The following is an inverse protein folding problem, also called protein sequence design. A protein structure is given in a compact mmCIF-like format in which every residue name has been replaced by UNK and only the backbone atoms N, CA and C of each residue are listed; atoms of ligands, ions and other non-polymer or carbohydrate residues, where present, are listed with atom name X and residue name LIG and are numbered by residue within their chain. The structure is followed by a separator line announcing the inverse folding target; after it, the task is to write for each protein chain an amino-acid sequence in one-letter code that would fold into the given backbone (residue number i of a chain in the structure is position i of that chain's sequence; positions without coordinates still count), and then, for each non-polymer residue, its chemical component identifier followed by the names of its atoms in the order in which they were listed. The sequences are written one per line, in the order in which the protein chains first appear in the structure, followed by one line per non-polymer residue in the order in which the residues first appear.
data_IF_678332922142
#
_entry.id   IF_678332922142
#
_cell.length_a   1.000
_cell.length_b   1.000
_cell.length_c   1.000
_cell.angle_alpha   90.00
_cell.angle_beta   90.00
_cell.angle_gamma   90.00
#
_symmetry.space_group_name_H-M   'P 1'
#
loop_
_entity.id
_entity.type
_entity.pdbx_description
1 polymer ?
#
# COMPACT_ATOMS: atom_id res chain seq x y z
N UNK A 1 -7.87 17.09 -1.67
CA UNK A 1 -7.54 17.65 -3.14
C UNK A 1 -9.13 18.17 -2.87
N UNK A 2 -10.17 17.45 -3.09
CA UNK A 2 -11.22 17.74 -3.75
C UNK A 2 -11.77 19.05 -2.23
N UNK A 3 -11.93 18.18 -1.12
CA UNK A 3 -12.00 19.33 -0.38
C UNK A 3 -10.92 20.45 -0.30
N UNK A 4 -10.09 20.50 -0.49
CA UNK A 4 -9.53 21.73 0.41
C UNK A 4 -9.50 22.77 -1.71
N UNK A 5 -9.83 22.27 -2.60
CA UNK A 5 -10.74 22.87 -3.30
C UNK A 5 -12.02 23.56 -3.17
N UNK A 6 -12.42 22.79 -2.73
CA UNK A 6 -14.13 22.89 -2.32
C UNK A 6 -14.09 24.49 -1.42
N UNK A 7 -12.90 24.47 -0.77
CA UNK A 7 -12.34 25.58 0.31
C UNK A 7 -11.86 26.83 -0.72
N UNK A 8 -11.57 26.99 -1.74
CA UNK A 8 -11.07 27.86 -2.61
C UNK A 8 -9.48 27.95 -2.28
N UNK A 9 -9.09 26.75 -2.17
CA UNK A 9 -7.23 27.11 -1.98
C UNK A 9 -6.59 26.31 -3.65
N UNK A 10 -5.22 26.42 -3.63
CA UNK A 10 -5.02 26.26 -4.95
C UNK A 10 -4.10 24.72 -4.51
N UNK A 11 -4.38 23.56 -4.79
CA UNK A 11 -4.07 22.51 -4.59
C UNK A 11 -3.33 21.54 -5.84
N UNK A 12 -1.95 20.94 -5.23
CA UNK A 12 -1.29 20.06 -6.08
C UNK A 12 -1.11 18.78 -5.77
N UNK A 13 -1.10 17.67 -5.89
CA UNK A 13 -1.15 16.70 -5.45
C UNK A 13 0.38 15.89 -6.25
N UNK A 14 1.41 15.51 -5.59
CA UNK A 14 2.65 15.24 -6.09
C UNK A 14 3.04 13.78 -5.18
N UNK A 15 3.02 12.97 -6.08
CA UNK A 15 3.39 11.53 -6.03
C UNK A 15 5.02 10.87 -6.73
N UNK A 16 5.62 9.99 -5.57
CA UNK A 16 7.27 9.73 -6.03
C UNK A 16 7.33 9.03 -7.03
N UNK A 17 6.73 8.33 -7.88
CA UNK A 17 6.84 7.40 -8.91
C UNK A 17 5.06 7.15 -9.42
N UNK A 18 5.04 6.44 -10.51
CA UNK A 18 4.15 5.83 -11.13
C UNK A 18 3.03 4.79 -9.94
N UNK A 19 1.64 5.52 -10.04
CA UNK A 19 0.76 4.45 -8.79
C UNK A 19 0.04 3.56 -10.19
N UNK A 20 -0.48 2.98 -9.60
CA UNK A 20 -1.18 1.41 -10.01
C UNK A 20 -2.21 1.81 -11.00
N UNK A 21 -2.15 1.15 -12.68
CA UNK A 21 -3.21 1.55 -13.22
C UNK A 21 -4.62 1.51 -13.35
N UNK A 22 -4.84 0.94 -11.99
CA UNK A 22 -6.45 0.43 -11.45
C UNK A 22 -6.77 1.74 -10.61
N UNK A 23 -5.80 2.41 -9.92
CA UNK A 23 -6.15 4.01 -10.16
C UNK A 23 -6.54 4.96 -10.65
N UNK A 24 -6.36 5.01 -12.09
CA UNK A 24 -6.26 6.17 -12.99
C UNK A 24 -7.46 6.66 -13.40
N UNK A 25 -8.54 5.38 -12.82
CA UNK A 25 -10.23 6.43 -13.58
C UNK A 25 -10.95 7.15 -11.77
N UNK A 26 -9.90 7.56 -11.29
CA UNK A 26 -10.36 7.97 -9.48
C UNK A 26 -10.11 9.48 -10.15
N UNK A 27 -11.44 10.59 -9.75
CA UNK A 27 -11.63 11.89 -10.03
C UNK A 27 -10.16 12.53 -9.53
N UNK A 28 -9.77 13.32 -10.66
CA UNK A 28 -8.52 14.41 -10.02
C UNK A 28 -6.70 13.08 -10.45
N UNK A 29 -7.19 11.77 -10.64
CA UNK A 29 -6.02 11.04 -10.82
C UNK A 29 -4.94 11.60 -12.23
N UNK A 30 -5.66 12.24 -13.53
CA UNK A 30 -4.98 12.65 -14.79
C UNK A 30 -3.97 14.16 -14.12
N UNK A 31 -4.18 14.71 -13.09
CA UNK A 31 -3.66 16.04 -12.63
C UNK A 31 -2.75 15.48 -11.41
N UNK A 32 -2.50 14.92 -10.85
CA UNK A 32 -1.35 14.22 -10.02
C UNK A 32 0.13 14.10 -11.06
N UNK A 33 0.89 14.68 -10.41
CA UNK A 33 2.09 15.03 -10.84
C UNK A 33 3.14 14.02 -9.97
N UNK A 34 3.79 13.20 -10.96
CA UNK A 34 4.71 12.29 -10.54
C UNK A 34 6.31 13.22 -10.54
N UNK A 35 6.81 13.01 -9.55
CA UNK A 35 8.27 13.40 -9.25
C UNK A 35 9.16 12.77 -10.50
N UNK A 36 9.01 11.53 -10.31
CA UNK A 36 10.22 10.99 -11.11
C UNK A 36 10.14 11.65 -12.91
N UNK A 37 8.93 12.07 -13.13
CA UNK A 37 8.78 12.64 -14.58
C UNK A 37 8.99 13.96 -14.34
N UNK A 38 8.28 14.97 -13.33
CA UNK A 38 8.19 16.04 -13.70
C UNK A 38 8.89 17.00 -12.29
N UNK A 39 10.37 16.74 -12.29
CA UNK A 39 11.23 16.82 -10.84
C UNK A 39 11.57 18.44 -10.62
N UNK A 40 11.63 19.34 -11.71
CA UNK A 40 11.70 20.74 -11.62
C UNK A 40 10.51 21.29 -11.57
N UNK A 41 9.27 20.99 -11.90
CA UNK A 41 7.78 21.61 -11.95
C UNK A 41 7.44 20.46 -10.74
N UNK A 42 7.77 19.62 -9.77
CA UNK A 42 7.28 19.50 -8.40
C UNK A 42 7.86 20.14 -7.56
N UNK A 43 9.61 20.29 -7.69
CA UNK A 43 10.78 21.34 -7.14
C UNK A 43 9.95 22.47 -6.74
N UNK A 44 9.68 23.43 -7.82
CA UNK A 44 8.90 24.80 -7.99
C UNK A 44 7.74 24.56 -6.85
N UNK A 45 6.87 24.01 -7.33
CA UNK A 45 5.96 24.02 -6.21
C UNK A 45 6.15 23.53 -4.85
N UNK A 46 7.04 22.80 -4.31
CA UNK A 46 7.34 22.31 -3.17
C UNK A 46 8.31 22.97 -2.62
N UNK A 47 8.75 24.28 -3.50
CA UNK A 47 9.31 25.87 -2.88
C UNK A 47 8.25 26.67 -2.36
N UNK A 48 7.41 26.71 -3.30
CA UNK A 48 6.23 27.56 -3.55
C UNK A 48 5.15 27.49 -2.17
N UNK A 49 5.18 26.49 -2.25
CA UNK A 49 3.39 25.85 -0.96
C UNK A 49 3.56 26.63 0.15
N UNK A 50 2.53 26.98 0.84
CA UNK A 50 2.19 27.16 2.29
C UNK A 50 2.46 26.25 2.62
N UNK A 51 1.89 25.04 2.39
CA UNK A 51 1.68 23.76 3.62
C UNK A 51 1.92 22.58 2.33
N UNK A 52 2.99 21.82 3.02
CA UNK A 52 3.08 20.20 2.37
C UNK A 52 1.78 19.58 3.05
N UNK A 53 1.36 18.78 2.91
CA UNK A 53 0.34 17.82 3.72
C UNK A 53 1.19 16.35 3.19
N UNK A 54 1.77 15.73 4.07
CA UNK A 54 2.31 14.68 3.82
C UNK A 54 1.69 13.58 4.55
N UNK A 55 0.87 12.49 3.47
CA UNK A 55 -0.47 11.86 3.33
C UNK A 55 0.42 10.34 3.21
N UNK A 56 -0.25 9.75 4.29
CA UNK A 56 0.18 7.90 3.84
C UNK A 56 2.16 7.87 3.79
N UNK A 57 2.68 8.45 4.73
CA UNK A 57 3.83 8.28 4.76
C UNK A 57 4.53 9.13 5.98
N UNK A 58 5.41 8.64 6.71
CA UNK A 58 5.85 9.24 8.14
C UNK A 58 7.16 8.63 8.39
N UNK A 59 8.13 8.77 6.95
CA UNK A 59 9.61 8.49 7.13
C UNK A 59 9.86 9.44 5.91
N UNK A 60 10.57 10.51 5.81
CA UNK A 60 11.15 10.54 4.60
C UNK A 60 11.81 9.81 3.54
N UNK A 61 12.13 8.34 3.68
CA UNK A 61 12.47 7.32 3.27
C UNK A 61 11.78 6.83 2.14
N UNK A 62 10.44 6.80 2.97
CA UNK A 62 9.10 5.91 2.09
C UNK A 62 9.29 6.69 1.06
N UNK A 63 9.34 8.13 0.51
CA UNK A 63 9.11 9.36 -1.04
C UNK A 63 10.38 9.18 -2.15
N UNK A 64 11.18 8.56 -1.57
CA UNK A 64 11.99 7.86 -3.12
C UNK A 64 12.94 9.08 -3.05
N UNK A 65 13.44 9.60 -4.40
CA UNK A 65 14.04 10.49 -4.69
C UNK A 65 13.43 12.27 -4.37
N UNK A 66 11.88 12.26 -4.12
CA UNK A 66 11.33 13.28 -3.50
C UNK A 66 11.72 13.81 -2.18
N UNK A 67 12.20 12.89 -1.57
CA UNK A 67 12.61 13.38 -0.16
C UNK A 67 13.22 14.44 -0.11
N UNK A 68 14.52 14.74 -0.21
CA UNK A 68 15.55 16.02 -0.29
C UNK A 68 14.39 16.98 -0.46
N UNK A 69 14.01 17.09 -1.46
CA UNK A 69 13.04 18.05 -1.95
C UNK A 69 11.91 18.76 -1.04
N UNK A 70 11.08 17.26 -0.39
CA UNK A 70 10.60 18.17 0.75
C UNK A 70 11.00 18.44 1.94
N UNK A 71 11.79 17.75 2.49
CA UNK A 71 12.54 18.00 3.94
C UNK A 71 13.34 19.41 3.72
N UNK A 72 13.79 19.94 2.43
CA UNK A 72 14.94 21.54 2.11
C UNK A 72 13.43 22.46 2.09
N UNK A 73 11.93 22.22 1.66
CA UNK A 73 11.24 23.12 1.34
C UNK A 73 10.95 24.15 2.80
N UNK A 74 10.80 25.06 2.49
CA UNK A 74 10.63 26.63 3.45
C UNK A 74 9.03 26.16 4.08
N UNK A 75 8.17 25.58 3.64
CA UNK A 75 6.61 25.46 3.33
C UNK A 75 6.63 24.58 5.18
N UNK A 76 5.50 24.91 5.52
CA UNK A 76 4.88 24.49 6.64
C UNK A 76 4.57 22.68 6.35
N UNK A 77 4.90 21.85 7.02
CA UNK A 77 5.01 20.53 7.54
C UNK A 77 4.16 19.66 7.85
N UNK A 78 2.95 19.16 7.82
CA UNK A 78 2.11 18.56 8.26
C UNK A 78 1.76 17.31 8.21
N UNK A 79 1.80 16.10 8.81
CA UNK A 79 1.69 15.10 8.45
C UNK A 79 0.28 14.57 9.03
N UNK A 80 -0.16 13.77 8.35
CA UNK A 80 -1.36 12.65 8.55
C UNK A 80 -1.05 11.41 7.85
N UNK A 81 -1.08 9.97 9.15
CA UNK A 81 -0.28 8.58 8.53
C UNK A 81 -0.83 8.18 9.68
N UNK A 82 -0.81 6.57 9.39
CA UNK A 82 -1.35 5.15 10.02
C UNK A 82 -0.45 4.69 10.13
N UNK A 83 1.12 4.65 9.80
CA UNK A 83 2.34 3.53 10.09
C UNK A 83 2.66 3.67 11.42
N UNK A 84 3.43 2.22 12.03
CA UNK A 84 4.30 3.08 13.04
C UNK A 84 5.22 3.65 13.05
N UNK A 85 6.47 3.94 13.57
CA UNK A 85 7.31 5.00 13.74
C UNK A 85 7.16 6.46 13.58
N UNK A 86 6.36 6.73 13.35
CA UNK A 86 6.73 8.51 12.65
C UNK A 86 7.80 9.24 13.15
N UNK A 87 8.42 10.02 12.18
CA UNK A 87 9.71 10.49 12.04
C UNK A 87 9.34 12.31 12.89
N UNK A 88 9.82 12.85 12.80
CA UNK A 88 9.69 14.33 13.80
C UNK A 88 10.14 14.97 12.51
N UNK A 89 9.77 15.28 11.00
CA UNK A 89 9.83 16.35 10.40
C UNK A 89 9.18 16.74 10.43
N UNK A 90 7.88 16.96 10.72
CA UNK A 90 6.65 17.94 10.31
C UNK A 90 5.89 18.78 11.72
N UNK A 91 5.62 19.85 11.35
CA UNK A 91 5.45 20.38 12.55
C UNK A 91 4.21 19.84 13.21
N UNK A 92 2.93 19.37 12.28
CA UNK A 92 1.91 18.84 13.05
C UNK A 92 1.67 17.50 12.87
N UNK A 93 1.49 16.64 13.40
CA UNK A 93 1.76 14.86 13.39
C UNK A 93 0.12 14.87 13.81
N UNK A 94 -0.32 13.82 12.88
CA UNK A 94 -1.78 13.66 13.36
C UNK A 94 -1.19 11.40 12.96
N UNK A 95 -0.69 10.97 13.56
CA UNK A 95 -0.49 9.60 13.58
C UNK A 95 -1.33 8.71 14.29
N UNK A 96 -1.76 7.86 13.78
CA UNK A 96 -2.97 6.77 14.61
C UNK A 96 -2.98 5.20 14.21
N UNK A 97 -1.68 5.17 14.20
CA UNK A 97 -1.72 3.31 14.15
C UNK A 97 -2.93 2.39 14.38
N UNK A 98 -3.44 2.82 14.87
CA UNK A 98 -4.98 1.89 15.20
C UNK A 98 -5.59 1.87 14.39
N UNK A 99 -5.73 3.52 13.48
CA UNK A 99 -6.58 3.79 12.67
C UNK A 99 -7.05 2.22 11.26
N UNK A 100 -7.51 2.17 10.60
CA UNK A 100 -7.24 1.53 9.00
C UNK A 100 -6.91 1.95 8.19
N UNK A 101 -6.58 3.32 7.91
CA UNK A 101 -6.30 3.84 6.60
C UNK A 101 -5.73 5.52 7.35
N UNK A 102 -4.86 6.21 6.59
CA UNK A 102 -5.07 7.50 6.18
C UNK A 102 -6.21 7.93 5.74
N UNK A 103 -6.52 7.19 4.85
CA UNK A 103 -8.18 7.88 4.03
C UNK A 103 -9.26 7.99 4.97
N UNK A 104 -9.28 7.03 6.28
CA UNK A 104 -10.13 7.19 7.14
C UNK A 104 -9.60 8.29 8.40
N UNK A 105 -8.37 8.62 8.72
CA UNK A 105 -8.29 9.83 9.38
C UNK A 105 -8.20 11.12 8.32
N UNK A 106 -8.37 11.39 7.26
CA UNK A 106 -8.75 12.42 6.05
C UNK A 106 -10.21 12.54 6.63
N UNK A 107 -10.77 11.66 6.55
CA UNK A 107 -12.46 11.84 6.59
C UNK A 107 -12.56 12.43 8.54
N UNK A 108 -12.06 11.83 9.26
CA UNK A 108 -12.20 11.87 10.60
C UNK A 108 -12.44 13.49 10.77
N UNK A 109 -10.69 13.61 10.03
CA UNK A 109 -10.08 15.32 10.28
C UNK A 109 -10.97 16.26 9.60
N UNK A 110 -12.16 15.90 8.20
CA UNK A 110 -12.56 16.96 7.70
C UNK A 110 -13.64 16.94 8.85
N UNK A 111 -14.77 16.10 9.13
CA UNK A 111 -15.70 15.82 9.99
C UNK A 111 -15.37 17.06 11.39
N UNK A 112 -14.03 16.52 12.20
CA UNK A 112 -13.86 17.37 13.02
C UNK A 112 -13.49 18.85 13.15
N UNK A 113 -13.17 19.23 12.02
CA UNK A 113 -13.30 20.50 11.55
C UNK A 113 -15.04 21.48 11.28
N UNK A 114 -16.13 20.41 11.18
CA UNK A 114 -17.28 20.99 10.85
C UNK A 114 -17.78 21.09 9.77
N UNK A 115 -16.80 20.20 8.83
CA UNK A 115 -16.82 20.36 6.89
C UNK A 115 -17.16 19.34 6.35
N UNK A 116 -18.15 18.51 6.87
CA UNK A 116 -18.81 17.44 6.68
C UNK A 116 -19.08 17.16 5.37
N UNK A 117 -20.52 18.61 5.18
CA UNK A 117 -21.30 18.65 3.74
C UNK A 117 -20.31 19.43 3.26
N UNK A 118 -19.26 20.11 2.83
CA UNK A 118 -18.45 20.26 1.94
C UNK A 118 -17.58 18.62 1.51
N UNK A 119 -17.86 17.79 2.17
CA UNK A 119 -17.19 16.79 1.38
C UNK A 119 -18.25 16.04 -0.25
N UNK A 120 -17.40 16.64 -1.16
CA UNK A 120 -18.08 16.11 -2.97
C UNK A 120 -18.44 14.83 -3.01
N UNK A 121 -19.17 14.39 -3.42
CA UNK A 121 -19.07 13.06 -4.16
C UNK A 121 -17.42 12.47 -4.90
N UNK A 122 -16.40 13.26 -5.79
CA UNK A 122 -15.74 13.01 -6.02
C UNK A 122 -14.48 12.43 -4.56
N UNK A 123 -14.69 13.45 -3.64
CA UNK A 123 -14.19 13.32 -2.66
C UNK A 123 -14.26 12.10 -1.76
N UNK A 124 -15.53 12.05 -1.37
CA UNK A 124 -16.06 10.39 -1.31
C UNK A 124 -15.74 9.23 -1.93
N UNK A 125 -15.81 9.43 -2.97
CA UNK A 125 -15.03 8.09 -4.07
C UNK A 125 -13.87 8.12 -3.65
N UNK A 126 -13.13 8.94 -3.54
CA UNK A 126 -11.46 8.78 -3.09
C UNK A 126 -11.19 8.63 -1.89
N UNK A 127 -11.74 8.93 -0.68
CA UNK A 127 -12.14 8.49 0.74
C UNK A 127 -12.40 6.90 1.13
N UNK A 128 -13.66 6.51 0.02
CA UNK A 128 -13.72 4.98 0.17
C UNK A 128 -12.86 4.37 -0.38
N UNK A 129 -11.99 4.98 -1.93
CA UNK A 129 -11.20 3.81 -2.38
C UNK A 129 -10.13 3.76 -1.80
N UNK A 130 -9.57 4.70 -0.91
CA UNK A 130 -8.44 4.51 0.29
C UNK A 130 -8.90 3.89 1.40
N UNK A 131 -9.55 4.02 1.59
CA UNK A 131 -10.32 2.99 2.95
C UNK A 131 -10.12 1.28 1.96
N UNK A 132 -10.70 1.08 1.16
CA UNK A 132 -11.18 -0.09 0.79
C UNK A 132 -9.80 -1.08 0.39
N UNK A 133 -8.80 0.01 -0.73
CA UNK A 133 -8.06 -0.71 -0.91
C UNK A 133 -6.91 -0.76 0.48
N UNK A 134 -6.47 -0.49 1.24
CA UNK A 134 -5.92 -0.42 2.56
C UNK A 134 -6.50 -1.51 3.42
N UNK A 135 -7.57 -1.66 3.33
CA UNK A 135 -8.11 -2.76 4.35
C UNK A 135 -8.68 -4.00 3.28
N UNK A 136 -8.43 -4.58 2.26
CA UNK A 136 -8.23 -5.24 1.18
C UNK A 136 -9.45 -5.61 1.16
N UNK A 137 -10.20 -4.83 0.54
CA UNK A 137 -11.77 -4.97 0.05
C UNK A 137 -12.65 -4.78 1.69
N UNK A 138 -12.06 -4.27 2.75
CA UNK A 138 -12.49 -4.75 4.36
C UNK A 138 -12.83 -6.08 4.63
N UNK A 139 -11.54 -6.94 4.55
CA UNK A 139 -11.17 -7.99 4.87
C UNK A 139 -10.27 -8.64 6.02
N UNK A 140 -9.53 -7.00 6.20
CA UNK A 140 -8.69 -6.88 7.09
C UNK A 140 -8.66 -5.83 7.89
N UNK A 141 -8.03 -5.79 9.33
CA UNK A 141 -8.23 -4.20 9.61
C UNK A 141 -9.10 -3.67 9.35
N UNK A 142 -10.55 -4.06 9.82
CA UNK A 142 -12.08 -3.14 9.47
C UNK A 142 -13.16 -3.66 10.42
N UNK A 143 -12.69 -4.85 11.53
CA UNK A 143 -13.47 -5.09 12.81
C UNK A 143 -13.92 -3.84 13.60
N UNK A 144 -13.57 -2.64 13.50
CA UNK A 144 -13.73 -1.26 14.23
C UNK A 144 -15.04 -0.87 13.39
N UNK A 145 -16.51 -0.65 14.21
CA UNK A 145 -17.77 -0.27 13.63
C UNK A 145 -18.03 1.06 13.09
N UNK A 146 -16.63 2.28 13.92
CA UNK A 146 -16.65 3.07 13.29
C UNK A 146 -16.46 3.06 11.77
N UNK A 147 -15.66 2.15 11.31
CA UNK A 147 -15.25 2.28 9.63
C UNK A 147 -16.63 1.87 9.15
N UNK A 148 -17.86 1.04 9.23
CA UNK A 148 -18.96 0.98 8.60
C UNK A 148 -20.14 2.44 8.92
N UNK A 149 -19.96 3.28 10.11
CA UNK A 149 -20.04 4.17 9.76
C UNK A 149 -20.24 5.22 8.99
N UNK A 150 -18.63 5.69 8.84
CA UNK A 150 -17.85 6.06 8.17
C UNK A 150 -18.64 5.99 6.45
N UNK A 151 -18.40 4.20 6.65
CA UNK A 151 -18.93 3.78 4.65
C UNK A 151 -20.47 4.36 4.35
N UNK A 152 -21.29 4.37 5.88
CA UNK A 152 -22.52 4.96 5.83
C UNK A 152 -22.43 6.54 5.13
N UNK A 153 -21.89 7.24 5.97
CA UNK A 153 -21.40 8.92 5.42
C UNK A 153 -21.50 8.58 4.59
N UNK A 154 -19.99 8.25 3.67
CA UNK A 154 -19.77 8.76 2.63
C UNK A 154 -21.11 7.87 1.32
N UNK A 155 -22.00 6.67 1.58
CA UNK A 155 -22.65 6.69 0.87
C UNK A 155 -23.91 7.36 0.47
N UNK A 156 -24.28 8.29 1.65
CA UNK A 156 -24.94 9.52 1.47
C UNK A 156 -24.55 10.57 0.70
N UNK A 157 -23.25 11.02 0.41
CA UNK A 157 -22.63 11.57 -0.43
C UNK A 157 -22.93 11.15 -1.89
N UNK A 158 -23.28 9.73 -2.11
CA UNK A 158 -23.81 9.66 -3.98
C UNK A 158 -23.23 8.75 -4.40
N UNK A 159 -22.19 8.06 -3.89
CA UNK A 159 -21.01 7.07 -4.34
C UNK A 159 -21.74 6.05 -4.74
N UNK A 160 -21.02 5.35 -5.91
CA UNK A 160 -21.62 3.81 -5.69
C UNK A 160 -20.15 2.97 -5.84
N UNK A 161 -20.34 2.27 -4.24
CA UNK A 161 -19.53 1.64 -4.13
C UNK A 161 -18.58 0.18 -4.99
N UNK A 162 -20.27 -0.23 -5.51
CA UNK A 162 -20.45 -1.35 -6.35
C UNK A 162 -19.31 -1.14 -7.52
N UNK A 163 -19.89 0.25 -8.02
CA UNK A 163 -18.34 0.43 -9.15
C UNK A 163 -17.29 0.87 -8.54
N UNK A 164 -16.96 1.21 -7.93
CA UNK A 164 -16.01 1.65 -7.50
C UNK A 164 -14.92 0.29 -6.86
N UNK A 165 -15.96 -0.87 -6.48
CA UNK A 165 -15.25 -1.94 -6.30
C UNK A 165 -14.83 -2.56 -7.45
N UNK A 166 -15.87 -2.53 -8.51
CA UNK A 166 -15.92 -3.40 -9.98
C UNK A 166 -14.26 -2.38 -10.81
N UNK A 167 -14.07 -1.18 -10.81
CA UNK A 167 -13.01 -0.66 -10.89
C UNK A 167 -11.55 -0.44 -10.53
N UNK A 168 -11.89 -1.19 -9.50
CA UNK A 168 -10.42 -1.50 -8.39
C UNK A 168 -10.46 -2.96 -8.95
N UNK A 169 -10.70 -4.12 -8.28
CA UNK A 169 -10.61 -5.73 -8.45
C UNK A 169 -11.09 -6.25 -9.57
N UNK A 170 -12.10 -5.73 -10.38
CA UNK A 170 -12.72 -6.51 -11.45
C UNK A 170 -11.93 -5.46 -12.52
N UNK A 171 -10.79 -5.25 -12.99
CA UNK A 171 -10.65 -4.67 -14.39
C UNK A 171 -8.95 -5.01 -14.37
N UNK A 172 -8.86 -6.55 -14.03
CA UNK A 172 -8.08 -7.26 -14.60
C UNK A 172 -7.66 -7.70 -15.88
N UNK A 173 -6.44 -7.37 -16.20
CA UNK A 173 -6.18 -8.12 -18.03
C UNK A 173 -6.21 -9.78 -17.86
N UNK A 174 -6.40 -9.83 -19.17
CA UNK A 174 -6.33 -11.15 -19.07
C UNK A 174 -4.90 -12.12 -18.87
N UNK A 175 -4.08 -11.04 -19.28
CA UNK A 175 -2.34 -11.57 -19.11
C UNK A 175 -2.40 -12.28 -17.63
N UNK A 176 -2.60 -10.74 -16.53
CA UNK A 176 -2.67 -10.81 -14.98
C UNK A 176 -3.54 -12.44 -14.78
N UNK A 177 -4.62 -12.78 -15.01
CA UNK A 177 -5.16 -14.27 -14.99
C UNK A 177 -4.54 -14.96 -15.21
N UNK A 178 -4.56 -15.05 -16.34
CA UNK A 178 -3.16 -16.25 -16.79
C UNK A 178 -1.78 -16.20 -16.17
N UNK A 179 -1.55 -14.82 -15.78
CA UNK A 179 -0.03 -15.25 -15.13
C UNK A 179 -0.23 -15.32 -13.61
N UNK A 180 -1.57 -14.90 -12.88
CA UNK A 180 -2.11 -15.58 -11.55
C UNK A 180 -1.98 -17.20 -11.33
N UNK A 181 -2.89 -17.86 -12.63
CA UNK A 181 -2.89 -19.26 -12.71
C UNK A 181 -1.99 -20.08 -13.10
N UNK A 182 -0.53 -19.71 -13.40
CA UNK A 182 0.66 -19.88 -13.34
C UNK A 182 1.09 -20.03 -12.35
N UNK A 183 1.26 -18.95 -11.25
CA UNK A 183 1.91 -18.82 -10.40
C UNK A 183 1.40 -18.96 -9.26
N UNK A 184 0.02 -19.75 -9.26
CA UNK A 184 -0.61 -20.77 -8.27
C UNK A 184 -0.82 -22.05 -8.47
N UNK A 185 -0.37 -22.75 -9.90
CA UNK A 185 -0.14 -24.12 -10.25
C UNK A 185 1.39 -24.38 -9.92
N UNK A 186 2.55 -23.72 -10.84
CA UNK A 186 3.82 -24.05 -11.12
C UNK A 186 4.90 -23.83 -10.11
N UNK A 187 4.31 -22.39 -9.35
CA UNK A 187 5.17 -21.54 -8.42
C UNK A 187 4.94 -21.47 -7.22
N UNK A 188 3.82 -21.86 -6.36
CA UNK A 188 3.21 -21.74 -4.99
C UNK A 188 3.89 -22.78 -4.51
N UNK A 189 4.46 -23.31 -3.47
CA UNK A 189 5.07 -23.95 -2.95
C UNK A 189 4.97 -23.66 -1.21
N UNK A 190 3.98 -24.96 -0.59
CA UNK A 190 3.18 -24.95 0.97
C UNK A 190 4.37 -25.25 1.77
N UNK A 191 4.55 -25.26 2.86
CA UNK A 191 4.97 -25.57 4.20
C UNK A 191 4.07 -26.47 5.29
N UNK A 192 3.59 -26.91 5.15
CA UNK A 192 2.40 -27.53 5.76
C UNK A 192 2.64 -27.31 7.33
N UNK A 193 4.19 -28.42 7.49
CA UNK A 193 4.87 -28.21 8.88
C UNK A 193 5.91 -26.55 9.50
N UNK A 194 5.29 -25.95 8.91
CA UNK A 194 5.42 -24.08 9.18
C UNK A 194 4.49 -23.70 8.97
N UNK A 195 3.39 -23.84 8.51
CA UNK A 195 1.79 -23.09 8.57
C UNK A 195 2.16 -21.71 6.95
N UNK A 196 3.07 -21.92 6.48
CA UNK A 196 3.18 -20.88 5.43
C UNK A 196 3.91 -21.63 4.04
N UNK A 197 3.54 -20.09 3.26
CA UNK A 197 3.64 -20.93 1.44
C UNK A 197 4.50 -19.35 1.01
N UNK A 198 5.11 -19.40 -0.23
CA UNK A 198 6.22 -19.50 -0.80
C UNK A 198 5.30 -19.59 -2.44
N UNK A 199 5.47 -17.68 -2.70
CA UNK A 199 5.12 -17.50 -4.24
C UNK A 199 6.30 -17.03 -4.78
N UNK A 200 7.23 -17.62 -6.11
CA UNK A 200 7.96 -16.66 -6.45
C UNK A 200 7.58 -16.19 -7.96
N UNK A 201 8.32 -15.42 -8.80
CA UNK A 201 8.38 -14.92 -10.27
C UNK A 201 9.59 -14.36 -10.90
N UNK A 202 10.15 -15.06 -11.88
CA UNK A 202 11.31 -14.54 -12.39
C UNK A 202 11.13 -13.47 -13.67
N UNK A 203 11.99 -12.49 -14.15
CA UNK A 203 12.08 -11.69 -15.12
C UNK A 203 11.38 -12.25 -16.60
N UNK A 204 11.84 -13.26 -16.45
CA UNK A 204 11.77 -14.48 -18.12
C UNK A 204 9.78 -14.70 -17.84
N UNK A 205 9.42 -15.25 -16.84
CA UNK A 205 7.98 -15.77 -16.82
C UNK A 205 7.49 -14.09 -16.24
N UNK A 206 7.74 -12.98 -15.91
CA UNK A 206 6.76 -12.09 -16.01
C UNK A 206 6.85 -11.47 -17.85
N UNK A 207 7.79 -11.45 -18.35
CA UNK A 207 7.65 -11.22 -20.02
C UNK A 207 7.09 -12.22 -20.54
N UNK A 208 7.01 -13.85 -20.50
CA UNK A 208 6.02 -14.54 -20.90
C UNK A 208 4.53 -14.03 -20.93
N UNK A 209 4.20 -13.76 -19.66
CA UNK A 209 3.18 -13.15 -19.58
C UNK A 209 2.81 -12.04 -19.98
N UNK A 210 3.48 -11.04 -20.32
CA UNK A 210 3.03 -9.90 -20.85
C UNK A 210 3.05 -8.79 -19.50
N UNK A 211 3.77 -8.94 -18.45
CA UNK A 211 3.62 -8.58 -17.22
C UNK A 211 3.24 -7.21 -17.19
N UNK A 212 2.66 -6.43 -16.60
CA UNK A 212 2.44 -4.97 -16.18
C UNK A 212 2.40 -4.45 -14.88
N UNK A 213 3.20 -3.35 -14.79
CA UNK A 213 3.17 -3.17 -13.04
C UNK A 213 2.11 -3.00 -12.53
N UNK A 214 1.88 -3.46 -11.43
CA UNK A 214 0.51 -3.34 -10.67
C UNK A 214 0.01 -5.22 -10.72
N UNK A 215 0.81 -6.20 -12.12
CA UNK A 215 -0.22 -7.40 -12.07
C UNK A 215 -0.04 -8.46 -10.94
N UNK A 216 0.71 -7.96 -10.33
CA UNK A 216 0.93 -8.73 -8.95
C UNK A 216 0.60 -8.74 -7.78
N UNK A 217 -0.32 -7.08 -7.70
CA UNK A 217 -0.96 -7.07 -6.71
C UNK A 217 -1.96 -7.95 -5.95
N UNK A 218 -1.24 -8.20 -4.74
CA UNK A 218 -2.11 -9.51 -3.79
C UNK A 218 -2.03 -10.78 -4.15
N UNK A 219 -1.13 -11.14 -5.10
CA UNK A 219 -0.81 -12.73 -5.23
C UNK A 219 0.19 -13.02 -3.43
N UNK A 220 0.64 -12.15 -3.15
CA UNK A 220 0.95 -12.77 -1.62
C UNK A 220 0.01 -12.91 -0.84
N UNK A 221 -1.08 -12.23 -0.97
CA UNK A 221 -2.37 -13.29 0.17
C UNK A 221 -3.06 -14.34 -0.09
N UNK A 222 -2.94 -14.49 -1.51
CA UNK A 222 -3.69 -15.89 -1.89
C UNK A 222 -3.53 -17.36 -1.31
N UNK A 223 -2.23 -17.41 -1.14
CA UNK A 223 -1.71 -18.74 -0.19
C UNK A 223 -2.53 -18.75 1.16
N UNK A 224 -2.94 -17.28 1.67
CA UNK A 224 -3.47 -17.12 3.10
C UNK A 224 -4.90 -17.76 3.23
N UNK A 225 -5.44 -17.62 1.97
CA UNK A 225 -6.47 -18.80 1.71
C UNK A 225 -6.64 -20.57 1.91
N UNK A 226 -5.64 -20.82 2.04
CA UNK A 226 -5.36 -22.76 2.01
C UNK A 226 -5.51 -22.46 4.11
N UNK A 227 -5.94 -23.11 4.31
CA UNK A 227 -6.11 -23.67 5.98
C UNK A 227 -5.42 -23.97 6.21
N UNK A 228 -4.94 -23.57 7.65
CA UNK A 228 -4.03 -23.76 8.65
C UNK A 228 -2.67 -22.30 7.87
N UNK A 229 -2.51 -21.91 6.78
CA UNK A 229 -1.98 -21.18 6.41
C UNK A 229 -1.49 -19.90 7.15
N UNK A 230 -0.85 -19.37 7.50
CA UNK A 230 -0.85 -18.12 8.26
C UNK A 230 0.55 -17.09 7.98
N UNK A 231 1.29 -17.79 7.32
CA UNK A 231 2.70 -16.62 6.37
C UNK A 231 2.91 -16.70 4.77
N UNK A 232 2.31 -16.11 4.19
CA UNK A 232 2.70 -15.69 3.08
C UNK A 232 4.29 -14.82 2.65
N UNK A 233 5.12 -15.35 1.77
CA UNK A 233 5.72 -14.29 0.82
C UNK A 233 5.67 -14.89 -0.95
N UNK A 234 5.73 -13.48 -1.22
CA UNK A 234 5.84 -13.53 -2.66
C UNK A 234 7.76 -12.57 -2.95
N UNK A 235 8.55 -13.39 -3.91
CA UNK A 235 9.64 -12.79 -4.23
C UNK A 235 9.22 -12.99 -6.06
N UNK A 236 9.72 -11.79 -6.17
CA UNK A 236 9.55 -11.35 -7.40
C UNK A 236 10.98 -10.31 -8.00
N UNK A 237 11.41 -10.86 -8.94
CA UNK A 237 12.60 -10.10 -9.53
C UNK A 237 11.66 -8.96 -10.41
N UNK A 238 12.64 -7.92 -9.75
CA UNK A 238 12.28 -6.44 -10.48
C UNK A 238 12.99 -6.61 -11.72
N UNK A 239 11.41 -5.84 -12.61
CA UNK A 239 11.94 -5.69 -14.23
C UNK A 239 12.87 -4.81 -14.44
N UNK A 240 13.46 -3.50 -13.68
CA UNK A 240 14.31 -2.64 -14.09
C UNK A 240 15.37 -2.52 -13.36
N UNK A 241 15.42 -3.16 -11.71
CA UNK A 241 16.62 -2.95 -10.99
C UNK A 241 17.33 -4.47 -10.99
N UNK A 242 18.50 -4.41 -10.61
CA UNK A 242 18.86 -6.10 -10.12
C UNK A 242 18.84 -6.20 -8.89
N UNK A 243 17.39 -6.87 -8.65
CA UNK A 243 16.88 -7.11 -7.18
C UNK A 243 15.70 -8.21 -6.97
N UNK A 244 15.28 -8.35 -6.31
CA UNK A 244 14.08 -9.11 -5.81
C UNK A 244 13.27 -8.15 -4.82
N UNK A 245 12.05 -8.13 -5.04
CA UNK A 245 10.92 -7.69 -4.29
C UNK A 245 11.05 -8.41 -3.76
N UNK A 246 10.50 -8.51 -2.35
CA UNK A 246 9.88 -9.30 -1.24
C UNK A 246 8.65 -8.55 -0.61
N UNK A 247 7.59 -9.31 -1.05
CA UNK A 247 6.36 -9.15 -0.34
C UNK A 247 6.02 -10.17 1.16
N UNK A 248 6.12 -9.48 1.88
CA UNK A 248 5.83 -10.64 3.22
C UNK A 248 3.60 -10.56 3.85
N UNK A 249 2.99 -11.12 4.18
CA UNK A 249 1.99 -11.33 4.35
C UNK A 249 1.85 -12.38 5.56
N UNK A 250 0.88 -12.34 6.83
CA UNK A 250 0.55 -13.42 7.87
C UNK A 250 -0.65 -12.67 8.53
N UNK A 251 -1.22 -13.81 9.29
CA UNK A 251 -2.79 -13.33 9.74
C UNK A 251 -2.39 -13.62 11.24
N UNK A 252 -3.23 -12.88 12.06
CA UNK A 252 -3.21 -12.66 13.89
C UNK A 252 -1.92 -12.43 14.05
N UNK A 253 -1.17 -13.15 15.34
CA UNK A 253 0.00 -12.30 15.75
C UNK A 253 1.17 -12.70 14.77
N UNK A 254 1.10 -13.33 13.90
CA UNK A 254 3.06 -13.55 13.49
C UNK A 254 3.44 -12.33 12.64
N UNK A 255 4.71 -12.21 13.68
CA UNK A 255 5.29 -10.91 12.84
C UNK A 255 6.00 -10.38 12.05
N UNK A 256 4.78 -11.07 10.47
CA UNK A 256 6.26 -10.68 9.12
C UNK A 256 6.66 -9.81 9.05
N UNK A 257 6.85 -8.17 9.93
CA UNK A 257 7.21 -7.29 9.43
C UNK A 257 8.92 -7.26 9.96
N UNK A 258 9.19 -8.34 11.44
CA UNK A 258 10.37 -8.61 11.65
C UNK A 258 11.04 -9.28 11.09
N UNK A 259 10.47 -10.54 10.00
CA UNK A 259 11.08 -11.19 9.12
C UNK A 259 11.58 -10.53 7.90
N UNK A 260 10.71 -9.32 7.86
CA UNK A 260 11.17 -8.42 6.45
C UNK A 260 12.04 -7.61 6.94
N UNK A 261 12.06 -6.96 8.06
CA UNK A 261 13.44 -6.21 8.86
C UNK A 261 15.07 -7.45 8.55
N UNK A 262 14.58 -8.62 9.42
CA UNK A 262 16.00 -9.45 9.35
C UNK A 262 16.18 -10.01 8.25
N UNK A 263 15.02 -10.41 7.51
CA UNK A 263 16.13 -11.49 6.66
C UNK A 263 16.24 -10.55 4.94
N UNK A 264 15.38 -9.34 4.67
CA UNK A 264 15.26 -8.82 3.23
C UNK A 264 14.96 -7.50 3.31
N UNK A 265 15.86 -6.75 4.38
CA UNK A 265 16.31 -5.43 4.17
C UNK A 265 15.33 -4.64 4.33
N UNK A 266 13.69 -4.81 5.02
CA UNK A 266 12.46 -4.26 4.98
C UNK A 266 11.82 -4.01 6.38
N UNK A 267 10.50 -3.72 6.27
CA UNK A 267 9.94 -3.89 7.36
C UNK A 267 8.46 -3.51 6.85
N UNK A 268 7.68 -2.94 7.59
CA UNK A 268 6.33 -2.25 7.37
C UNK A 268 5.14 -2.59 8.67
N UNK A 269 4.05 -3.09 8.31
CA UNK A 269 3.16 -3.62 9.10
C UNK A 269 3.37 -5.28 10.07
N UNK A 270 2.71 -5.57 11.09
CA UNK A 270 3.07 -6.46 11.90
C UNK A 270 2.58 -7.84 10.59
N UNK A 271 1.47 -7.49 10.11
CA UNK A 271 0.76 -8.81 8.89
C UNK A 271 1.10 -8.31 7.59
N UNK A 272 1.65 -6.93 7.28
CA UNK A 272 1.65 -6.53 5.67
C UNK A 272 3.13 -6.00 5.64
N UNK A 273 4.18 -6.58 4.94
CA UNK A 273 5.45 -5.93 5.13
C UNK A 273 6.15 -6.25 3.89
N UNK A 274 7.27 -5.33 3.50
CA UNK A 274 8.28 -5.60 1.98
C UNK A 274 9.45 -5.73 2.14
N UNK A 275 10.19 -6.14 1.53
CA UNK A 275 11.60 -5.74 1.61
C UNK A 275 12.04 -6.00 0.21
N UNK A 276 13.75 -5.99 0.04
CA UNK A 276 14.22 -5.96 -1.00
C UNK A 276 15.47 -7.45 -0.69
N UNK A 277 15.85 -7.94 -2.15
CA UNK A 277 17.04 -8.96 -1.75
C UNK A 277 18.16 -8.48 -2.94
N UNK A 278 19.25 -8.71 -3.31
CA UNK A 278 20.09 -8.68 -3.83
C UNK A 278 21.03 -9.76 -4.03
N UNK A 279 20.69 -10.71 -4.55
CA UNK A 279 21.06 -11.57 -5.13
C UNK A 279 20.41 -12.78 -5.74
N UNK A 280 20.31 -14.11 -6.35
CA UNK A 280 19.64 -15.10 -6.86
C UNK A 280 18.05 -15.32 -6.32
N UNK A 281 17.37 -16.01 -7.03
CA UNK A 281 15.67 -16.44 -6.79
C UNK A 281 16.11 -17.39 -5.92
N UNK A 282 17.42 -18.70 -5.95
CA UNK A 282 17.57 -19.57 -5.03
C UNK A 282 18.30 -19.16 -3.92
N UNK A 283 18.67 -17.96 -3.68
CA UNK A 283 19.61 -17.89 -2.48
C UNK A 283 18.29 -17.13 -1.49
N UNK A 284 17.61 -16.65 -2.47
CA UNK A 284 16.12 -15.38 -1.66
C UNK A 284 14.87 -16.73 -1.11
N UNK A 285 14.94 -17.71 -1.59
CA UNK A 285 14.25 -18.94 -1.11
C UNK A 285 14.62 -19.50 -0.24
N UNK A 286 16.23 -19.98 -0.40
CA UNK A 286 16.72 -20.79 0.65
C UNK A 286 16.91 -19.69 2.12
N UNK A 287 17.07 -18.32 1.89
CA UNK A 287 16.73 -17.25 3.13
C UNK A 287 15.42 -17.41 3.76
N UNK A 288 14.44 -17.72 2.65
CA UNK A 288 13.35 -17.71 3.02
C UNK A 288 12.68 -19.14 4.16
N UNK A 289 13.91 -20.16 3.96
CA UNK A 289 13.41 -21.52 4.59
C UNK A 289 14.61 -21.42 5.86
N UNK A 290 15.29 -20.55 5.99
CA UNK A 290 16.14 -20.18 7.01
C UNK A 290 15.16 -19.29 7.91
N UNK A 291 14.65 -17.98 7.54
CA UNK A 291 13.25 -17.58 8.78
C UNK A 291 12.42 -18.47 8.99
N UNK A 292 11.25 -19.37 8.17
CA UNK A 292 10.85 -20.22 8.91
C UNK A 292 11.91 -20.98 9.92
N UNK A 293 12.11 -21.89 9.58
CA UNK A 293 13.48 -22.73 10.76
C UNK A 293 13.75 -21.44 11.95
N UNK A 294 13.82 -20.43 11.91
CA UNK A 294 13.86 -19.60 13.13
C UNK A 294 12.54 -19.13 13.47
N UNK A 295 11.52 -18.90 13.10
CA UNK A 295 10.56 -18.45 13.71
C UNK A 295 9.30 -19.37 13.75
N UNK A 296 9.88 -20.90 13.96
CA UNK A 296 9.07 -21.76 14.03
C UNK A 296 8.30 -21.73 14.96
N UNK A 297 8.76 -21.87 16.27
CA UNK A 297 7.97 -21.50 17.71
C UNK A 297 6.55 -20.28 17.50
N UNK A 298 6.19 -19.40 16.95
CA UNK A 298 5.72 -18.40 16.64
C UNK A 298 4.63 -18.92 15.09
N UNK A 299 5.54 -19.64 13.94
CA UNK A 299 4.71 -20.21 13.37
C UNK A 299 3.47 -21.06 13.56
N UNK A 300 4.02 -21.72 14.65
CA UNK A 300 3.18 -23.12 15.36
C UNK A 300 2.40 -22.59 16.59
N UNK A 301 2.71 -21.72 17.09
CA UNK A 301 1.78 -21.23 18.33
C UNK A 301 0.42 -21.36 17.97
N UNK A 302 0.01 -21.98 18.74
CA UNK A 302 -1.51 -22.11 18.94
C UNK A 302 -2.45 -20.99 19.26
N UNK A 303 -3.44 -21.05 18.30
CA UNK A 303 -4.31 -19.31 18.39
C UNK A 303 -5.14 -19.76 19.30
#
# INVERSE_FOLDING_TARGET
WHFLESQEKTVNVIVPNAFPDFLRWMPGAKDIIRYDKYTEFANKLLNEADVICCLDFNALSRIDAMADAVAQSPARKMMIDHHLNPEAFCRIIISHPEISSTSELVFRLICRLGYFEDITKEGAECIYTGMMTDTGGFTYNSNDREIYFIISELLSKGIDKDEIYRKVYNTYSEGRLRLMGYVLYDKMQVFPQFNSALVWLTKEEQSKFQYVKGDTEGFVNIPLSIKNIIFSVFLREDTEKNMIKVSLRSVGAFPCNKVAAEFFNGGGHLNASGGEFYGTMDEAIDLFKQALVKYEELLLAKK
#
